data_IF_836717725716
#
_entry.id   IF_836717725716
#
_cell.length_a   1.000
_cell.length_b   1.000
_cell.length_c   1.000
_cell.angle_alpha   90.00
_cell.angle_beta   90.00
_cell.angle_gamma   90.00
#
_symmetry.space_group_name_H-M   'P 1'
#
loop_
_entity.id
_entity.type
_entity.pdbx_description
1 polymer ?
#
# COMPACT_ATOMS: atom_id res chain seq x y z
N UNK A 1 -0.23 23.75 -15.89
CA UNK A 1 -2.05 24.17 -15.58
C UNK A 1 -2.84 23.10 -14.82
N UNK A 2 -2.81 23.05 -13.23
CA UNK A 2 -3.69 22.11 -12.59
C UNK A 2 -4.85 21.67 -12.88
N UNK A 3 -5.45 20.51 -13.53
CA UNK A 3 -6.68 19.89 -13.72
C UNK A 3 -6.60 18.69 -12.88
N UNK A 4 -6.16 18.31 -11.68
CA UNK A 4 -6.39 17.34 -10.81
C UNK A 4 -6.71 17.47 -9.51
N UNK A 5 -7.26 18.28 -8.70
CA UNK A 5 -7.18 18.82 -7.14
C UNK A 5 -8.67 18.24 -6.95
N UNK A 6 -9.46 17.96 -7.77
CA UNK A 6 -11.13 17.75 -7.44
C UNK A 6 -11.24 16.16 -7.36
N UNK A 7 -10.05 15.16 -7.71
CA UNK A 7 -10.46 13.87 -7.80
C UNK A 7 -10.11 12.91 -6.49
N UNK A 8 -9.14 13.47 -5.78
CA UNK A 8 -8.14 13.26 -5.00
C UNK A 8 -8.39 13.61 -3.48
N UNK A 9 -9.99 13.15 -3.38
CA UNK A 9 -10.30 13.87 -1.90
C UNK A 9 -11.06 12.32 -0.93
N UNK A 10 -10.56 12.28 0.00
CA UNK A 10 -11.42 11.04 0.86
C UNK A 10 -12.68 11.64 1.37
N UNK A 11 -14.11 11.15 1.12
CA UNK A 11 -15.27 11.42 0.71
C UNK A 11 -16.06 11.24 2.11
N UNK A 12 -14.97 9.44 3.14
CA UNK A 12 -15.90 9.13 4.00
C UNK A 12 -16.47 9.95 5.23
N UNK A 13 -17.06 9.56 6.38
CA UNK A 13 -16.96 10.23 7.37
C UNK A 13 -16.65 8.64 8.62
N UNK A 14 -15.49 9.11 9.06
CA UNK A 14 -14.95 8.27 10.25
C UNK A 14 -14.52 9.37 11.52
N UNK A 15 -14.94 8.77 12.54
CA UNK A 15 -14.68 9.69 13.63
C UNK A 15 -13.55 9.82 14.23
N UNK A 16 -13.38 10.66 15.27
CA UNK A 16 -11.64 10.31 16.00
C UNK A 16 -11.76 9.10 16.55
N UNK A 17 -13.16 8.49 17.31
CA UNK A 17 -13.16 7.40 17.81
C UNK A 17 -12.80 6.35 17.31
N UNK A 18 -13.91 6.20 16.14
CA UNK A 18 -13.73 5.31 14.57
C UNK A 18 -12.14 5.17 14.47
N UNK A 19 -11.54 6.34 14.05
CA UNK A 19 -10.10 6.18 13.87
C UNK A 19 -9.12 5.97 14.71
N UNK A 20 -8.83 6.26 16.46
CA UNK A 20 -8.68 5.17 17.64
C UNK A 20 -8.96 3.82 17.75
N UNK A 21 -10.06 3.13 17.35
CA UNK A 21 -10.56 2.18 17.61
C UNK A 21 -9.85 1.14 16.24
N UNK A 22 -9.51 1.76 14.96
CA UNK A 22 -9.14 1.22 14.37
C UNK A 22 -7.84 1.19 14.27
N UNK A 23 -6.96 1.86 14.98
CA UNK A 23 -5.79 2.07 15.13
C UNK A 23 -5.14 1.07 16.15
N UNK A 24 -5.86 1.05 17.52
CA UNK A 24 -5.99 0.42 18.28
C UNK A 24 -5.94 -1.60 17.85
N UNK A 25 -6.92 -1.81 17.11
CA UNK A 25 -6.81 -3.10 16.31
C UNK A 25 -5.78 -3.41 15.26
N UNK A 26 -4.84 -2.19 14.67
CA UNK A 26 -4.06 -2.41 13.94
C UNK A 26 -3.25 -2.61 14.62
N UNK A 27 -2.30 -1.62 15.76
CA UNK A 27 -1.79 -1.36 16.45
C UNK A 27 -1.58 -3.31 17.14
N UNK A 28 -2.48 -3.68 17.56
CA UNK A 28 -2.71 -5.70 17.77
C UNK A 28 -2.68 -6.66 16.87
N UNK A 29 -2.91 -6.28 15.25
CA UNK A 29 -2.56 -7.13 14.42
C UNK A 29 -0.90 -7.30 13.89
N UNK A 30 -0.51 -5.76 13.91
CA UNK A 30 0.99 -5.94 13.27
C UNK A 30 1.80 -5.93 14.62
N UNK A 31 1.25 -5.68 15.85
CA UNK A 31 2.50 -5.61 16.81
C UNK A 31 3.31 -4.25 16.84
N UNK A 32 2.41 -3.25 16.63
CA UNK A 32 3.15 -2.29 16.56
C UNK A 32 2.99 -1.45 17.59
N UNK A 33 4.21 -0.65 18.00
CA UNK A 33 4.90 -0.12 19.09
C UNK A 33 4.46 1.74 19.06
N UNK A 34 4.55 2.33 20.10
CA UNK A 34 4.72 3.82 20.17
C UNK A 34 3.57 4.48 19.00
N UNK A 35 2.86 4.19 18.81
CA UNK A 35 2.02 4.85 17.58
C UNK A 35 1.20 6.20 17.80
N UNK A 36 1.54 6.71 17.26
CA UNK A 36 1.23 8.54 17.96
C UNK A 36 1.03 9.02 16.16
N UNK A 37 0.02 10.10 16.58
CA UNK A 37 -0.56 10.74 15.49
C UNK A 37 -0.24 12.11 16.32
N UNK A 38 0.52 13.42 15.02
CA UNK A 38 0.95 14.45 15.10
C UNK A 38 0.83 15.10 14.52
N UNK A 39 -0.24 16.22 14.48
CA UNK A 39 -0.36 17.39 13.67
C UNK A 39 1.06 18.00 13.13
N UNK A 40 1.20 18.90 11.99
CA UNK A 40 2.03 19.49 11.46
C UNK A 40 1.88 20.87 12.10
N UNK A 41 2.95 21.98 11.94
CA UNK A 41 2.83 23.47 12.37
C UNK A 41 3.92 23.89 11.81
N UNK A 42 4.03 25.15 11.83
CA UNK A 42 4.43 26.30 11.03
C UNK A 42 3.92 26.41 9.71
N UNK A 43 4.95 25.78 8.49
CA UNK A 43 5.20 25.38 6.85
C UNK A 43 3.97 24.34 6.63
N UNK A 44 3.74 23.25 8.04
CA UNK A 44 3.00 21.98 7.68
C UNK A 44 1.83 21.95 8.45
N UNK A 45 1.31 23.01 8.83
CA UNK A 45 0.39 23.35 9.72
C UNK A 45 -1.03 22.61 8.39
N UNK A 46 -1.82 21.85 9.30
CA UNK A 46 -2.87 21.01 8.80
C UNK A 46 -2.39 19.82 8.10
N UNK A 47 -1.05 19.42 8.04
CA UNK A 47 -0.84 18.06 7.73
C UNK A 47 -1.03 17.44 9.60
N UNK A 48 -1.01 15.94 9.13
CA UNK A 48 -1.19 14.74 10.26
C UNK A 48 -0.09 13.64 9.38
N UNK A 49 0.90 13.33 10.78
CA UNK A 49 1.84 12.19 10.48
C UNK A 49 1.46 11.03 11.83
N UNK A 50 1.80 10.23 10.92
CA UNK A 50 1.73 8.51 11.55
C UNK A 50 2.92 8.04 11.72
N UNK A 51 3.16 7.67 13.20
CA UNK A 51 4.31 7.43 13.72
C UNK A 51 4.06 5.49 14.17
N UNK A 52 4.95 5.20 14.02
CA UNK A 52 5.18 3.74 14.98
C UNK A 52 6.45 2.93 14.70
N UNK A 53 6.91 1.74 15.57
CA UNK A 53 7.53 0.89 15.67
C UNK A 53 7.25 -0.23 15.36
N UNK A 54 7.53 -0.96 14.27
CA UNK A 54 7.49 -2.37 13.72
C UNK A 54 8.81 -3.17 13.54
N UNK A 55 9.16 -4.38 14.30
CA UNK A 55 10.30 -5.23 13.98
C UNK A 55 11.31 -4.45 14.34
N UNK A 56 10.99 -3.41 15.27
CA UNK A 56 12.57 -2.52 15.65
C UNK A 56 12.69 -1.34 14.85
N UNK A 57 11.96 -1.60 13.40
CA UNK A 57 12.25 -0.55 13.00
C UNK A 57 10.61 0.85 12.75
N UNK A 58 11.56 1.43 12.44
CA UNK A 58 10.39 3.33 12.58
C UNK A 58 10.11 3.39 11.53
N UNK A 59 8.59 3.52 11.53
CA UNK A 59 7.94 3.67 10.06
C UNK A 59 7.42 5.62 10.89
N UNK A 60 7.32 5.96 9.08
CA UNK A 60 6.54 7.28 9.26
C UNK A 60 5.99 7.98 8.33
N UNK A 61 4.76 8.11 8.18
CA UNK A 61 3.82 8.40 7.10
C UNK A 61 3.28 9.83 7.55
N UNK A 62 3.43 10.95 6.54
CA UNK A 62 2.86 12.15 6.70
C UNK A 62 1.91 12.48 5.44
N UNK A 63 0.30 12.62 6.09
CA UNK A 63 -0.87 13.21 5.34
C UNK A 63 -1.23 14.42 5.10
N UNK A 64 -1.23 14.78 3.96
CA UNK A 64 -1.04 16.35 4.12
C UNK A 64 -2.32 16.53 2.75
N UNK A 65 -2.79 15.97 2.29
CA UNK A 65 -3.85 15.79 0.65
C UNK A 65 -5.18 16.33 0.85
N UNK A 66 -5.50 16.22 2.66
CA UNK A 66 -7.12 16.41 2.73
C UNK A 66 -7.10 17.77 3.24
N UNK A 67 -8.55 18.00 3.27
CA UNK A 67 -8.76 19.73 3.69
C UNK A 67 -8.97 19.65 5.09
N UNK A 68 -8.67 18.68 6.39
CA UNK A 68 -9.10 19.03 7.47
C UNK A 68 -8.18 17.69 8.32
N UNK A 69 -7.49 17.97 9.40
CA UNK A 69 -6.64 17.37 10.22
C UNK A 69 -7.34 15.52 10.23
N UNK A 70 -8.43 15.88 10.73
CA UNK A 70 -9.74 14.41 10.97
C UNK A 70 -9.19 13.28 9.27
N UNK A 71 -9.32 14.19 8.42
CA UNK A 71 -9.45 13.75 7.39
C UNK A 71 -8.31 12.87 7.10
N UNK A 72 -7.34 13.53 7.26
CA UNK A 72 -5.66 13.14 6.95
C UNK A 72 -5.36 11.56 7.91
N UNK A 73 -6.16 11.95 9.39
CA UNK A 73 -6.19 10.81 10.29
C UNK A 73 -6.76 9.42 9.61
N UNK A 74 -7.96 9.73 9.27
CA UNK A 74 -8.79 8.90 8.71
C UNK A 74 -8.09 7.93 7.39
N UNK A 75 -7.36 8.95 6.22
CA UNK A 75 -6.34 8.35 5.34
C UNK A 75 -5.31 7.74 5.95
N UNK A 76 -5.03 7.88 7.31
CA UNK A 76 -3.24 7.28 7.56
C UNK A 76 -4.32 6.07 8.18
N UNK A 77 -5.21 6.16 8.75
CA UNK A 77 -5.80 4.71 9.54
C UNK A 77 -6.04 3.66 8.32
N UNK A 78 -6.70 4.48 7.13
CA UNK A 78 -6.82 3.33 6.17
C UNK A 78 -5.97 2.75 4.96
N UNK A 79 -4.81 3.57 4.96
CA UNK A 79 -3.74 3.38 4.35
C UNK A 79 -2.85 1.88 5.32
N UNK A 80 -3.10 2.36 6.62
CA UNK A 80 -2.39 1.33 7.42
C UNK A 80 -3.18 -0.40 7.37
N UNK A 81 -4.37 0.11 7.47
CA UNK A 81 -5.39 -1.09 7.23
C UNK A 81 -5.09 -2.01 5.51
N UNK A 82 -4.50 -1.41 4.87
CA UNK A 82 -3.98 -1.77 3.40
C UNK A 82 -3.30 -2.18 3.83
N UNK A 83 -2.19 -1.52 4.40
CA UNK A 83 -0.57 -2.15 4.25
C UNK A 83 -0.66 -3.99 5.32
N UNK A 84 -1.74 -3.59 5.95
CA UNK A 84 -1.72 -4.88 7.05
C UNK A 84 -2.44 -5.83 6.61
N UNK A 85 -3.16 -5.66 5.43
CA UNK A 85 -4.16 -7.02 4.85
C UNK A 85 -3.28 -7.21 3.77
N UNK A 86 -2.37 -6.23 3.04
CA UNK A 86 -1.59 -7.21 2.06
C UNK A 86 -0.30 -8.12 2.60
N UNK A 87 0.42 -7.63 3.98
CA UNK A 87 1.39 -8.27 4.68
C UNK A 87 0.70 -9.65 5.21
N UNK A 88 -0.77 -9.93 5.58
CA UNK A 88 -1.42 -11.02 6.04
C UNK A 88 -1.91 -11.82 5.21
N UNK A 89 -2.20 -11.30 3.88
CA UNK A 89 -2.07 -11.98 2.71
C UNK A 89 -0.61 -12.71 2.21
N UNK A 90 0.38 -12.47 2.28
CA UNK A 90 1.91 -12.44 2.08
C UNK A 90 2.29 -11.89 0.44
N UNK A 91 1.15 -11.00 -0.14
CA UNK A 91 1.09 -10.20 -1.01
C UNK A 91 2.12 -9.57 -1.11
N UNK A 92 2.47 -8.56 0.10
CA UNK A 92 3.67 -7.58 0.15
C UNK A 92 4.76 -8.00 1.13
N UNK A 93 6.11 -8.00 1.20
CA UNK A 93 6.73 -7.77 2.20
C UNK A 93 6.68 -7.15 3.07
N UNK A 94 7.53 -6.76 3.94
CA UNK A 94 7.54 -5.29 4.85
C UNK A 94 8.00 -4.50 4.33
N UNK A 95 9.32 -4.72 3.65
CA UNK A 95 9.95 -3.65 3.00
C UNK A 95 9.08 -3.49 1.68
N UNK A 96 8.31 -3.75 0.65
CA UNK A 96 7.28 -3.48 -0.36
C UNK A 96 6.20 -2.31 0.41
N UNK A 97 5.72 -2.91 1.39
CA UNK A 97 4.47 -2.40 2.08
C UNK A 97 4.63 -0.66 2.80
N UNK A 98 6.16 -1.07 3.11
CA UNK A 98 6.34 0.35 3.84
C UNK A 98 7.69 1.42 3.03
N UNK A 99 8.11 0.75 1.76
CA UNK A 99 8.89 1.52 1.06
C UNK A 99 9.31 2.92 0.78
N UNK A 100 7.68 3.78 0.63
CA UNK A 100 7.44 5.32 0.86
C UNK A 100 7.73 6.11 2.26
N UNK A 101 7.79 5.47 3.35
CA UNK A 101 7.34 6.05 4.56
C UNK A 101 9.13 5.44 5.55
N UNK A 102 9.56 4.24 5.07
CA UNK A 102 10.71 4.08 6.34
C UNK A 102 11.49 5.13 6.01
N UNK A 103 12.04 5.49 7.53
CA UNK A 103 12.88 6.27 8.16
C UNK A 103 14.16 5.50 8.87
N UNK A 104 15.34 5.60 7.72
CA UNK A 104 16.23 4.93 7.99
C UNK A 104 16.91 4.84 9.44
N UNK A 105 16.46 4.10 10.18
CA UNK A 105 17.39 3.34 11.11
C UNK A 105 17.61 2.06 11.13
N UNK A 106 18.05 1.27 10.57
CA UNK A 106 18.09 -0.30 10.16
C UNK A 106 19.48 -0.16 11.56
N UNK A 107 19.24 -1.03 12.50
CA UNK A 107 20.15 -1.85 13.17
C UNK A 107 19.97 -3.12 12.30
N UNK A 108 21.10 -3.59 12.05
CA UNK A 108 21.18 -4.53 11.09
C UNK A 108 20.78 -6.33 12.09
N UNK A 109 20.77 -5.90 12.94
CA UNK A 109 20.67 -7.25 13.73
C UNK A 109 19.65 -8.01 13.97
N UNK A 110 18.61 -7.49 13.54
CA UNK A 110 17.09 -7.73 13.98
C UNK A 110 16.25 -8.75 12.81
N UNK A 111 17.28 -9.66 12.12
CA UNK A 111 16.69 -10.27 11.06
C UNK A 111 15.91 -11.99 11.92
N UNK A 112 15.70 -11.30 13.22
CA UNK A 112 14.95 -12.36 14.12
C UNK A 112 13.28 -12.33 13.72
N UNK A 113 13.14 -10.89 13.55
CA UNK A 113 11.76 -10.72 13.13
C UNK A 113 10.92 -10.69 12.51
N UNK A 114 11.58 -11.74 11.60
CA UNK A 114 10.48 -11.65 10.50
C UNK A 114 9.46 -13.09 11.33
N UNK A 115 8.86 -12.91 11.79
CA UNK A 115 7.66 -13.45 13.04
C UNK A 115 6.07 -13.20 11.76
N UNK A 116 6.15 -14.38 11.58
CA UNK A 116 4.95 -14.43 10.79
C UNK A 116 3.93 -13.41 10.78
N UNK A 117 3.49 -12.50 9.90
CA UNK A 117 2.06 -11.94 9.90
C UNK A 117 0.99 -13.00 9.70
N UNK A 118 0.30 -13.00 10.64
CA UNK A 118 -1.13 -13.81 10.80
C UNK A 118 -1.64 -14.17 9.13
N UNK A 119 -1.32 -15.57 8.68
CA UNK A 119 -1.31 -15.78 7.38
C UNK A 119 -2.92 -16.05 6.90
N UNK A 120 -3.70 -15.14 6.00
CA UNK A 120 -4.88 -14.71 5.49
C UNK A 120 -4.94 -14.87 4.23
N UNK A 121 -4.64 -16.35 3.47
CA UNK A 121 -4.87 -16.47 2.22
C UNK A 121 -5.90 -15.99 1.46
N UNK A 122 -5.99 -15.52 0.54
CA UNK A 122 -7.29 -15.49 -0.81
C UNK A 122 -8.36 -16.67 -0.29
N UNK A 123 -9.33 -16.83 -0.19
CA UNK A 123 -10.17 -17.74 -0.03
C UNK A 123 -12.02 -17.64 -1.06
N UNK A 124 -11.56 -16.36 -1.87
CA UNK A 124 -12.63 -16.21 -2.46
C UNK A 124 -12.57 -17.16 -4.11
N UNK A 125 -13.69 -16.90 -5.10
CA UNK A 125 -13.50 -17.87 -6.21
C UNK A 125 -13.82 -16.56 -7.53
N UNK A 126 -13.02 -15.89 -7.49
CA UNK A 126 -12.70 -14.87 -8.84
C UNK A 126 -11.95 -15.62 -9.84
N UNK A 127 -12.48 -15.58 -10.92
CA UNK A 127 -12.30 -16.07 -12.02
C UNK A 127 -11.16 -15.50 -12.66
N UNK A 128 -10.41 -15.89 -13.98
CA UNK A 128 -9.42 -14.81 -14.30
C UNK A 128 -9.95 -13.81 -15.44
N UNK A 129 -11.51 -14.04 -15.83
CA UNK A 129 -11.77 -12.66 -16.47
C UNK A 129 -12.21 -11.48 -15.29
N UNK A 130 -12.72 -11.90 -14.10
CA UNK A 130 -12.98 -11.30 -12.97
C UNK A 130 -11.64 -10.51 -12.87
N UNK A 131 -10.60 -11.18 -12.56
CA UNK A 131 -8.63 -10.79 -12.09
C UNK A 131 -9.14 -9.55 -13.37
N UNK A 132 -8.85 -9.85 -14.66
CA UNK A 132 -9.20 -8.68 -15.75
C UNK A 132 -9.71 -7.79 -16.10
N UNK A 133 -10.61 -7.85 -15.74
CA UNK A 133 -11.81 -6.43 -15.24
C UNK A 133 -11.26 -5.66 -14.08
N UNK A 134 -11.27 -6.45 -12.92
CA UNK A 134 -10.20 -6.11 -12.08
C UNK A 134 -8.73 -5.08 -12.33
N UNK A 135 -8.37 -5.46 -13.13
CA UNK A 135 -6.57 -4.67 -13.49
C UNK A 135 -6.92 -3.49 -14.28
N UNK A 136 -7.82 -3.68 -15.49
CA UNK A 136 -8.66 -2.57 -16.11
C UNK A 136 -8.76 -1.47 -15.66
N UNK A 137 -9.79 -1.87 -14.86
CA UNK A 137 -10.49 -0.47 -13.95
C UNK A 137 -9.53 -0.28 -12.80
N UNK A 138 -8.76 -0.13 -12.22
CA UNK A 138 -7.96 -0.26 -11.07
C UNK A 138 -6.55 0.86 -12.33
N UNK A 139 -6.24 0.22 -13.42
CA UNK A 139 -5.17 0.54 -14.22
C UNK A 139 -5.90 2.15 -14.81
N UNK A 140 -6.81 1.99 -15.09
CA UNK A 140 -7.85 3.67 -15.72
C UNK A 140 -7.33 4.11 -14.63
N UNK A 141 -8.54 4.68 -13.17
CA UNK A 141 -8.18 4.96 -12.05
C UNK A 141 -6.83 5.48 -12.05
N UNK A 142 -5.55 4.71 -12.43
CA UNK A 142 -3.87 5.12 -12.11
C UNK A 142 -3.64 6.17 -13.53
N UNK A 143 -4.47 6.13 -14.28
CA UNK A 143 -4.41 6.62 -15.89
C UNK A 143 -2.63 6.08 -16.18
N UNK A 144 -3.19 4.80 -16.04
CA UNK A 144 -1.77 3.72 -16.95
C UNK A 144 -2.86 2.94 -18.00
N UNK A 145 -1.73 2.93 -19.54
CA UNK A 145 -2.76 2.44 -20.68
C UNK A 145 -2.39 1.12 -20.86
N UNK A 146 -3.47 0.36 -21.21
CA UNK A 146 -3.11 -1.50 -21.49
C UNK A 146 -1.82 -1.73 -21.78
N UNK A 147 -1.32 -1.14 -23.01
CA UNK A 147 -0.52 -1.28 -23.54
C UNK A 147 0.86 -1.50 -22.96
N UNK A 148 0.85 -0.26 -22.02
CA UNK A 148 1.88 -0.41 -21.19
C UNK A 148 2.20 -1.33 -19.62
N UNK A 149 0.99 -2.62 -19.93
CA UNK A 149 1.22 -3.31 -19.03
C UNK A 149 1.48 -4.86 -19.61
N UNK A 150 1.71 -5.68 -18.69
CA UNK A 150 1.99 -7.14 -18.61
C UNK A 150 1.74 -7.97 -17.62
N UNK A 151 0.92 -8.57 -18.02
CA UNK A 151 0.09 -9.45 -16.48
C UNK A 151 0.58 -10.76 -17.05
N UNK A 152 1.25 -11.83 -16.37
CA UNK A 152 1.30 -13.25 -16.55
C UNK A 152 1.42 -14.30 -15.26
N UNK A 153 1.55 -15.46 -15.32
CA UNK A 153 1.28 -16.07 -14.34
C UNK A 153 1.50 -17.32 -14.86
N UNK A 154 1.66 -18.66 -14.06
CA UNK A 154 2.09 -19.74 -14.12
C UNK A 154 1.58 -20.81 -13.31
N UNK A 155 0.95 -21.62 -14.15
CA UNK A 155 -0.17 -22.77 -12.99
C UNK A 155 0.59 -23.62 -11.99
N UNK A 156 1.66 -24.08 -13.48
CA UNK A 156 2.63 -25.19 -12.64
C UNK A 156 3.99 -24.95 -11.50
N UNK A 157 4.17 -23.72 -11.58
CA UNK A 157 5.25 -22.87 -10.65
C UNK A 157 4.90 -21.75 -9.56
N UNK A 158 2.95 -22.03 -9.56
CA UNK A 158 2.25 -21.29 -8.66
C UNK A 158 2.69 -19.69 -8.40
N UNK A 159 2.59 -19.14 -9.61
CA UNK A 159 2.82 -17.55 -9.68
C UNK A 159 1.65 -16.71 -10.62
N UNK A 160 1.92 -15.39 -10.05
CA UNK A 160 1.15 -14.33 -11.15
C UNK A 160 2.26 -12.69 -11.18
N UNK A 161 2.35 -12.52 -11.81
CA UNK A 161 2.94 -11.59 -11.91
C UNK A 161 2.58 -10.24 -12.66
N UNK A 162 2.70 -9.07 -12.43
CA UNK A 162 1.91 -7.56 -12.63
C UNK A 162 3.49 -6.97 -13.32
N UNK A 163 3.80 -6.74 -14.53
CA UNK A 163 4.70 -5.48 -14.96
C UNK A 163 4.06 -4.43 -15.50
N UNK A 164 3.84 -3.56 -15.42
CA UNK A 164 3.53 -1.85 -15.73
C UNK A 164 4.41 -0.77 -16.07
N UNK A 165 4.07 -0.21 -17.00
CA UNK A 165 5.25 1.59 -17.08
C UNK A 165 4.12 2.43 -16.70
N UNK A 166 4.25 3.11 -15.72
CA UNK A 166 3.97 4.11 -15.29
C UNK A 166 3.60 5.55 -15.98
N UNK A 167 3.32 6.95 -16.07
CA UNK A 167 2.85 7.77 -16.35
C UNK A 167 4.34 8.20 -16.86
N UNK A 168 5.57 8.12 -15.93
CA UNK A 168 6.81 8.86 -15.46
C UNK A 168 7.49 8.13 -16.43
N UNK A 169 7.39 6.88 -16.86
CA UNK A 169 8.29 5.91 -17.39
C UNK A 169 9.02 4.73 -16.74
N UNK A 170 8.50 5.10 -15.14
CA UNK A 170 9.30 3.89 -14.26
C UNK A 170 8.42 2.69 -14.70
N UNK A 171 9.07 1.49 -14.34
CA UNK A 171 8.23 0.34 -14.15
C UNK A 171 8.10 -0.59 -12.78
N UNK A 172 6.86 -0.43 -12.48
CA UNK A 172 6.55 -1.65 -11.77
C UNK A 172 6.40 -2.76 -11.96
N UNK A 173 6.89 -3.72 -10.70
CA UNK A 173 7.24 -5.34 -11.36
C UNK A 173 7.06 -5.83 -9.74
N UNK A 174 5.86 -6.62 -9.78
CA UNK A 174 4.95 -6.94 -8.58
C UNK A 174 4.88 -8.77 -9.07
N UNK A 175 5.49 -9.33 -8.35
CA UNK A 175 5.54 -10.89 -8.13
C UNK A 175 4.19 -11.55 -6.82
N UNK A 176 3.30 -12.31 -7.59
CA UNK A 176 2.25 -12.97 -5.73
C UNK A 176 2.65 -14.57 -6.23
N UNK A 177 3.08 -15.26 -5.46
CA UNK A 177 3.19 -16.28 -5.40
C UNK A 177 3.02 -17.17 -3.87
N UNK A 178 2.81 -16.89 -2.55
CA UNK A 178 2.07 -17.04 -1.63
C UNK A 178 0.86 -17.71 -1.40
N UNK A 179 -0.24 -17.87 -2.39
CA UNK A 179 -1.39 -18.36 -2.16
C UNK A 179 -1.41 -19.75 -2.87
N UNK A 180 -2.31 -20.53 -2.31
CA UNK A 180 -2.63 -21.73 -2.47
C UNK A 180 -2.82 -22.21 -3.94
N UNK A 181 -3.32 -20.88 -4.52
CA UNK A 181 -3.22 -21.83 -6.27
C UNK A 181 -2.68 -20.55 -7.09
N UNK A 182 -2.39 -20.73 -8.49
CA UNK A 182 -2.08 -19.45 -8.95
C UNK A 182 -3.83 -18.75 -9.38
N UNK A 183 -4.38 -18.74 -9.57
CA UNK A 183 -5.55 -18.46 -9.71
C UNK A 183 -5.95 -17.24 -8.53
N UNK A 184 -5.61 -18.08 -7.33
CA UNK A 184 -5.46 -17.11 -5.85
C UNK A 184 -4.59 -16.18 -6.21
N UNK A 185 -3.12 -16.34 -6.29
CA UNK A 185 -1.84 -15.22 -6.82
C UNK A 185 -2.32 -14.57 -7.91
N UNK A 186 -2.96 -14.81 -8.78
CA UNK A 186 -4.03 -14.02 -9.19
C UNK A 186 -4.90 -12.27 -9.14
N UNK A 187 -5.75 -13.19 -8.69
CA UNK A 187 -7.14 -12.54 -7.55
C UNK A 187 -6.37 -11.34 -6.53
N UNK A 188 -4.66 -12.34 -5.88
CA UNK A 188 -4.40 -11.33 -4.41
C UNK A 188 -3.52 -10.09 -5.18
N UNK A 189 -3.23 -10.30 -6.63
CA UNK A 189 -2.60 -9.69 -6.99
C UNK A 189 -3.73 -8.52 -7.26
N UNK A 190 -4.57 -8.96 -8.44
CA UNK A 190 -5.42 -7.78 -8.62
C UNK A 190 -6.35 -7.21 -7.59
N UNK A 191 -6.87 -7.47 -6.41
CA UNK A 191 -7.02 -6.72 -5.17
C UNK A 191 -6.10 -6.09 -4.69
N UNK A 192 -4.94 -6.02 -4.48
CA UNK A 192 -3.25 -5.22 -4.10
C UNK A 192 -3.87 -4.09 -5.29
N UNK A 193 -3.46 -4.46 -6.70
CA UNK A 193 -3.42 -2.90 -7.61
C UNK A 193 -4.65 -2.32 -7.40
N UNK A 194 -5.92 -2.96 -7.31
CA UNK A 194 -7.26 -1.86 -6.79
C UNK A 194 -7.37 -1.21 -5.43
N UNK A 195 -6.85 -2.07 -4.50
CA UNK A 195 -6.66 -1.07 -2.96
C UNK A 195 -6.03 -0.08 -3.36
N UNK A 196 -4.32 -0.20 -4.03
CA UNK A 196 -3.59 1.07 -4.31
C UNK A 196 -4.52 2.26 -5.13
N UNK A 197 -4.79 1.84 -6.04
CA UNK A 197 -5.50 1.96 -7.30
C UNK A 197 -6.53 2.94 -6.29
N UNK A 198 -7.85 2.56 -5.68
CA UNK A 198 -8.25 3.85 -5.25
C UNK A 198 -8.14 4.27 -4.20
N UNK A 199 -7.09 3.71 -3.35
CA UNK A 199 -6.30 4.70 -2.25
C UNK A 199 -5.50 6.12 -2.84
N UNK A 200 -4.97 5.90 -4.26
CA UNK A 200 -4.81 6.50 -5.11
C UNK A 200 -5.86 7.79 -5.59
N UNK A 201 -7.04 7.48 -6.26
CA UNK A 201 -8.27 8.07 -6.23
C UNK A 201 -8.63 9.07 -5.73
N UNK A 202 -8.42 8.41 -3.99
CA UNK A 202 -9.04 9.13 -2.91
C UNK A 202 -8.01 10.12 -1.99
N UNK A 203 -6.83 10.19 -3.09
CA UNK A 203 -5.99 10.76 -1.99
C UNK A 203 -5.19 10.20 -0.79
N UNK A 204 -5.59 9.04 -0.30
CA UNK A 204 -4.99 8.37 0.71
C UNK A 204 -3.83 7.98 0.23
N UNK A 205 -3.29 7.30 -0.66
CA UNK A 205 -1.93 7.40 -1.14
C UNK A 205 -1.15 9.02 -1.17
N UNK A 206 0.49 9.16 -1.32
CA UNK A 206 1.34 9.53 -1.94
C UNK A 206 0.63 10.76 -3.39
N UNK A 207 0.96 11.61 -3.50
CA UNK A 207 0.42 12.89 -4.63
C UNK A 207 1.67 11.89 -5.98
N UNK A 208 2.60 11.17 -5.53
CA UNK A 208 3.57 10.83 -6.40
C UNK A 208 3.32 9.31 -6.81
N UNK A 209 2.86 8.75 -7.78
CA UNK A 209 3.09 7.49 -8.59
C UNK A 209 3.50 6.73 -8.43
N UNK A 210 5.22 7.16 -8.23
CA UNK A 210 6.09 6.58 -7.98
C UNK A 210 6.08 5.92 -7.07
N UNK A 211 6.24 6.45 -5.80
CA UNK A 211 6.37 6.70 -4.60
C UNK A 211 5.11 5.69 -3.85
N UNK A 212 3.72 5.69 -4.79
CA UNK A 212 3.04 4.72 -4.34
C UNK A 212 3.38 3.11 -4.75
N UNK A 213 4.37 3.21 -5.36
CA UNK A 213 4.54 1.52 -6.09
C UNK A 213 6.48 1.77 -5.26
N UNK A 214 6.86 3.03 -4.60
CA UNK A 214 7.96 2.06 -4.22
C UNK A 214 8.70 0.94 -4.15
N UNK A 215 8.09 0.01 -3.28
CA UNK A 215 8.82 -0.76 -3.04
C UNK A 215 8.54 -2.00 -4.27
N UNK A 216 8.35 -2.26 -5.66
CA UNK A 216 7.81 -2.51 -6.64
C UNK A 216 8.84 -2.01 -8.05
N UNK A 217 9.43 -0.27 -8.10
CA UNK A 217 10.16 0.13 -8.88
C UNK A 217 11.34 -0.95 -9.55
N UNK A 218 11.64 -0.66 -10.71
CA UNK A 218 12.67 -1.24 -11.17
C UNK A 218 13.90 0.16 -12.04
N UNK A 219 15.35 -0.32 -11.58
CA UNK A 219 15.98 -1.06 -10.74
C UNK A 219 15.02 -0.99 -9.36
N UNK A 220 15.46 -1.95 -8.84
CA UNK A 220 15.38 -1.77 -7.17
C UNK A 220 15.83 -0.78 -6.56
N UNK A 221 15.11 0.05 -6.14
CA UNK A 221 16.10 1.08 -5.00
C UNK A 221 17.40 0.45 -4.28
N UNK A 222 18.40 0.74 -4.32
CA UNK A 222 19.61 0.11 -4.30
C UNK A 222 19.61 0.57 -2.64
N UNK A 223 19.54 -0.66 -1.81
CA UNK A 223 19.70 -0.97 0.08
C UNK A 223 20.80 0.04 -0.09
N UNK A 224 20.27 1.42 0.75
CA UNK A 224 21.51 2.10 1.36
C UNK A 224 22.20 0.57 2.81
N UNK A 225 23.26 0.92 1.94
CA UNK A 225 24.42 0.49 2.66
C UNK A 225 24.86 0.84 4.37
#
# INVERSE_FOLDING_TARGET
>A
MNRSTARSQYRGQMSPEDIEAKVARLRERLGLEDVTFTEGVGLDAGSVSLRFQVLGRRVERTCATQPTPAANSACLALWLEDRARNLERGIESFEEAFADCLVLAANDDNDAAKGAWRVNHYEGQRSIEECIEVFRSSLARLSVAERDVKVTWDTAANWARLRMRLPSGAIVDKTSRTQKSCEANLAALALWLQSRARNWERGIESLDLDRVFAGNLLPAPAKVA
#
